data_IF_241293378690
#
_entry.id   IF_241293378690
#
_cell.length_a   1.000
_cell.length_b   1.000
_cell.length_c   1.000
_cell.angle_alpha   90.00
_cell.angle_beta   90.00
_cell.angle_gamma   90.00
#
_symmetry.space_group_name_H-M   'P 1'
#
loop_
_entity.id
_entity.type
_entity.pdbx_description
1 polymer ?
#
# COMPACT_ATOMS: atom_id res chain seq x y z
N UNK A 1 -53.23 55.75 23.80
CA UNK A 1 -52.33 54.87 23.09
C UNK A 1 -51.84 53.84 23.50
N UNK A 2 -52.18 52.27 23.52
CA UNK A 2 -51.60 51.00 24.17
C UNK A 2 -50.49 51.09 23.44
N UNK A 3 -49.76 50.35 23.90
CA UNK A 3 -47.90 50.20 23.38
C UNK A 3 -48.19 48.42 23.42
N UNK A 4 -48.21 47.42 23.08
CA UNK A 4 -48.18 46.31 23.15
C UNK A 4 -46.66 45.66 22.82
N UNK A 5 -45.95 45.15 24.19
CA UNK A 5 -45.15 44.53 24.29
C UNK A 5 -44.82 43.40 23.73
N UNK A 6 -44.17 43.14 22.68
CA UNK A 6 -43.92 41.75 22.07
C UNK A 6 -42.66 40.64 22.88
N UNK A 7 -42.76 39.79 23.51
CA UNK A 7 -42.11 39.26 24.59
C UNK A 7 -41.39 38.08 23.36
N UNK A 8 -40.36 38.18 22.76
CA UNK A 8 -39.60 37.12 21.55
C UNK A 8 -39.05 36.24 22.59
N UNK A 9 -39.60 35.02 22.98
CA UNK A 9 -39.36 33.46 23.82
C UNK A 9 -38.24 32.78 22.32
N UNK A 10 -36.71 33.08 22.51
CA UNK A 10 -35.67 32.35 21.98
C UNK A 10 -35.42 31.22 22.23
N UNK A 11 -35.56 30.40 21.48
CA UNK A 11 -35.73 29.04 21.51
C UNK A 11 -33.94 28.43 21.74
N UNK A 12 -33.33 27.80 22.68
CA UNK A 12 -31.87 27.35 22.03
C UNK A 12 -32.09 26.15 21.74
N UNK A 13 -31.69 25.95 20.37
CA UNK A 13 -31.80 24.48 19.69
C UNK A 13 -30.14 23.88 20.36
N UNK A 14 -30.00 23.34 21.34
CA UNK A 14 -28.81 22.01 21.57
C UNK A 14 -28.41 21.23 20.64
N UNK A 15 -27.80 21.82 19.66
CA UNK A 15 -27.14 20.74 19.23
C UNK A 15 -26.33 19.95 19.79
N UNK A 16 -27.49 18.49 20.15
CA UNK A 16 -26.45 17.59 20.53
C UNK A 16 -25.59 16.54 19.36
N UNK A 17 -24.36 17.16 19.80
CA UNK A 17 -23.25 16.18 18.52
C UNK A 17 -23.38 14.49 19.34
N UNK A 18 -23.98 13.65 18.43
CA UNK A 18 -23.91 12.64 18.47
C UNK A 18 -21.99 11.72 18.06
N UNK A 19 -21.39 10.92 18.89
CA UNK A 19 -20.37 11.04 18.27
C UNK A 19 -20.66 9.44 17.47
N UNK A 20 -19.91 9.99 15.91
CA UNK A 20 -19.56 9.00 14.76
C UNK A 20 -18.84 7.84 15.32
N UNK A 21 -19.62 6.86 16.13
CA UNK A 21 -18.79 5.44 15.83
C UNK A 21 -18.70 5.05 14.17
N UNK A 22 -18.02 5.53 13.58
CA UNK A 22 -17.85 4.29 12.80
C UNK A 22 -17.34 3.00 13.01
N UNK A 23 -17.66 2.53 12.91
CA UNK A 23 -17.31 0.85 12.73
C UNK A 23 -16.89 0.66 11.32
N UNK A 24 -15.37 0.73 11.46
CA UNK A 24 -14.65 -0.05 10.10
C UNK A 24 -15.04 -1.34 10.27
N UNK A 25 -15.80 -2.06 9.33
CA UNK A 25 -15.97 -2.96 8.78
C UNK A 25 -14.93 -4.28 8.72
N UNK A 26 -14.14 -4.67 10.17
CA UNK A 26 -13.65 -5.73 9.97
C UNK A 26 -13.78 -7.10 9.06
N UNK A 27 -14.23 -7.37 8.04
CA UNK A 27 -14.66 -8.03 7.46
C UNK A 27 -13.99 -7.98 6.07
N UNK A 28 -12.70 -8.81 6.58
CA UNK A 28 -11.53 -9.18 5.25
C UNK A 28 -11.87 -10.26 4.67
N UNK A 29 -12.65 -10.17 3.79
CA UNK A 29 -13.42 -11.72 3.00
C UNK A 29 -12.54 -12.60 3.10
N UNK A 30 -12.49 -13.52 3.24
CA UNK A 30 -11.66 -14.98 2.77
C UNK A 30 -11.56 -15.56 1.19
N UNK A 31 -12.35 -14.61 0.95
CA UNK A 31 -11.93 -14.61 -0.87
C UNK A 31 -10.13 -14.84 -1.19
N UNK A 32 -9.98 -15.08 -2.33
CA UNK A 32 -8.67 -15.01 -2.68
C UNK A 32 -8.52 -13.67 -3.54
N UNK A 33 -8.19 -12.46 -3.43
CA UNK A 33 -7.87 -11.49 -4.10
C UNK A 33 -7.20 -12.26 -5.75
N UNK A 34 -8.05 -12.15 -6.26
CA UNK A 34 -7.83 -12.32 -8.02
C UNK A 34 -7.36 -11.06 -8.77
N UNK A 35 -7.49 -9.93 -7.84
CA UNK A 35 -6.87 -8.50 -8.72
C UNK A 35 -5.46 -9.40 -9.07
N UNK A 36 -4.79 -8.25 -10.36
CA UNK A 36 -3.36 -8.26 -10.69
C UNK A 36 -1.98 -8.15 -9.59
N UNK A 37 -2.60 -7.30 -9.10
CA UNK A 37 -2.20 -6.62 -7.66
C UNK A 37 -1.81 -8.27 -7.03
N UNK A 38 -3.12 -8.86 -6.11
CA UNK A 38 -3.15 -10.27 -5.99
C UNK A 38 -2.40 -11.48 -6.61
N UNK A 39 -2.49 -11.47 -7.45
CA UNK A 39 -1.59 -12.22 -8.75
C UNK A 39 -0.01 -12.11 -7.87
N UNK A 40 0.21 -10.62 -8.53
CA UNK A 40 2.14 -10.39 -8.46
C UNK A 40 1.95 -10.69 -6.47
N UNK A 41 1.53 -10.25 -5.28
CA UNK A 41 1.70 -10.55 -4.39
C UNK A 41 1.85 -12.16 -4.49
N UNK A 42 0.91 -13.19 -4.43
CA UNK A 42 1.35 -14.54 -4.66
C UNK A 42 2.76 -15.14 -5.37
N UNK A 43 2.67 -14.36 -6.23
CA UNK A 43 4.35 -14.95 -7.44
C UNK A 43 5.19 -14.36 -6.38
N UNK A 44 5.25 -13.60 -5.81
CA UNK A 44 6.53 -13.00 -5.11
C UNK A 44 6.35 -13.82 -3.82
N UNK A 45 5.24 -14.65 -3.11
CA UNK A 45 5.63 -15.30 -2.11
C UNK A 45 5.89 -16.35 -2.25
N UNK A 46 5.51 -17.13 -3.82
CA UNK A 46 5.97 -18.21 -4.33
C UNK A 46 7.66 -17.85 -4.37
N UNK A 47 8.18 -17.44 -5.15
CA UNK A 47 9.54 -16.82 -5.08
C UNK A 47 10.26 -16.75 -3.88
N UNK A 48 9.92 -16.21 -3.18
CA UNK A 48 10.30 -16.21 -1.73
C UNK A 48 10.35 -17.82 -1.30
N UNK A 49 9.63 -18.63 -1.50
CA UNK A 49 9.74 -19.90 -0.95
C UNK A 49 10.60 -20.58 -1.43
N UNK A 50 10.67 -20.56 -2.56
CA UNK A 50 11.53 -21.25 -3.33
C UNK A 50 13.21 -20.42 -3.17
N UNK A 51 13.27 -19.76 -1.81
CA UNK A 51 14.49 -19.27 -2.14
C UNK A 51 14.71 -19.02 -0.27
N UNK A 52 14.09 -20.07 0.15
CA UNK A 52 14.23 -19.98 1.16
C UNK A 52 13.51 -19.14 2.81
N UNK A 53 12.82 -18.01 1.75
CA UNK A 53 12.19 -17.13 2.83
C UNK A 53 11.11 -17.43 3.32
N UNK A 54 10.51 -16.18 3.81
CA UNK A 54 9.16 -16.68 4.55
C UNK A 54 8.03 -15.66 3.97
N UNK A 55 7.34 -16.25 3.92
CA UNK A 55 5.82 -16.01 2.79
C UNK A 55 5.83 -13.81 4.09
N UNK A 56 5.44 -13.28 3.33
CA UNK A 56 5.16 -12.06 3.46
C UNK A 56 3.43 -11.76 3.79
N UNK A 57 3.13 -11.10 4.92
CA UNK A 57 1.82 -10.87 5.27
C UNK A 57 1.48 -9.28 4.20
N UNK A 58 0.14 -9.39 3.35
CA UNK A 58 -0.44 -8.37 2.51
C UNK A 58 -0.79 -7.02 3.59
N UNK A 59 -0.37 -5.64 3.35
CA UNK A 59 -0.93 -4.53 3.95
C UNK A 59 -1.87 -3.67 2.96
N UNK A 60 -2.57 -3.63 3.53
CA UNK A 60 -3.74 -2.48 2.47
C UNK A 60 -3.46 -0.91 2.55
N UNK A 61 -2.34 -0.62 3.79
CA UNK A 61 -1.72 0.61 3.57
C UNK A 61 -0.34 0.66 2.63
N UNK A 62 0.08 -0.20 2.51
CA UNK A 62 1.56 -0.54 1.57
C UNK A 62 0.68 -0.35 0.60
N UNK A 63 -0.17 -1.00 0.23
CA UNK A 63 -0.98 -1.70 -1.42
C UNK A 63 -1.12 -0.06 -1.77
N UNK A 64 -1.91 0.96 -0.69
CA UNK A 64 -2.51 2.39 -1.50
C UNK A 64 -1.37 2.95 -1.64
N UNK A 65 -0.16 3.07 -0.56
CA UNK A 65 1.30 4.04 -1.43
C UNK A 65 1.59 3.43 -2.55
N UNK A 66 1.97 1.89 -2.98
CA UNK A 66 2.10 1.40 -3.86
C UNK A 66 1.43 1.42 -5.40
N UNK A 67 0.67 1.43 -5.03
CA UNK A 67 -0.76 2.18 -5.86
C UNK A 67 -0.75 3.69 -6.42
N UNK A 68 -0.56 4.07 -5.25
CA UNK A 68 -0.08 5.86 -5.48
C UNK A 68 0.84 6.10 -6.49
N UNK A 69 2.03 5.20 -6.34
CA UNK A 69 3.19 5.44 -6.74
C UNK A 69 3.16 5.29 -8.57
N UNK A 70 2.62 4.14 -8.40
CA UNK A 70 2.33 3.37 -10.00
C UNK A 70 1.22 4.84 -10.81
N UNK A 71 0.26 5.47 -10.14
CA UNK A 71 -0.39 6.11 -10.94
C UNK A 71 0.54 7.55 -10.99
N UNK A 72 1.71 7.80 -10.40
CA UNK A 72 2.56 9.17 -10.11
C UNK A 72 3.17 8.57 -11.55
N UNK A 73 4.29 7.52 -11.61
CA UNK A 73 4.44 6.79 -12.81
C UNK A 73 4.40 7.32 -14.01
N UNK A 74 2.70 6.70 -14.14
CA UNK A 74 1.97 6.80 -15.67
C UNK A 74 1.39 7.68 -15.89
N UNK A 75 1.65 9.17 -14.97
CA UNK A 75 1.22 10.62 -15.16
C UNK A 75 2.12 11.18 -15.38
N UNK A 76 3.87 10.88 -15.48
CA UNK A 76 4.75 11.42 -15.47
C UNK A 76 6.43 10.96 -16.46
N UNK A 77 5.05 9.68 -16.75
CA UNK A 77 5.37 8.73 -17.94
C UNK A 77 6.96 9.40 -19.33
N UNK A 78 6.84 10.30 -19.59
CA UNK A 78 7.26 10.96 -20.58
C UNK A 78 8.40 12.29 -19.99
N UNK A 79 7.75 12.66 -19.04
CA UNK A 79 8.71 13.81 -18.37
C UNK A 79 10.64 13.08 -17.92
N UNK A 80 10.15 12.26 -17.30
CA UNK A 80 11.86 11.76 -16.65
C UNK A 80 12.66 10.79 -17.73
N UNK A 81 11.72 9.88 -18.64
CA UNK A 81 12.30 9.28 -19.53
C UNK A 81 12.31 8.38 -18.62
N UNK A 82 11.77 6.87 -19.22
CA UNK A 82 11.75 5.48 -17.85
C UNK A 82 12.61 4.72 -17.63
N UNK A 83 14.11 5.47 -18.25
CA UNK A 83 15.35 4.63 -18.04
C UNK A 83 16.47 5.42 -17.44
N UNK A 84 16.12 6.37 -16.26
CA UNK A 84 17.03 7.01 -15.28
C UNK A 84 17.15 6.33 -14.12
N UNK A 85 18.33 6.01 -13.74
CA UNK A 85 18.68 5.21 -12.14
C UNK A 85 17.62 5.90 -11.18
N UNK A 86 17.16 6.77 -11.12
CA UNK A 86 16.16 7.86 -10.00
C UNK A 86 15.08 8.05 -10.10
N UNK A 87 14.64 7.79 -11.47
CA UNK A 87 12.93 8.41 -11.85
C UNK A 87 12.24 7.27 -11.10
N UNK A 88 12.44 6.17 -10.92
CA UNK A 88 11.45 4.88 -10.93
C UNK A 88 11.12 4.90 -9.08
N UNK A 89 12.14 5.72 -8.43
CA UNK A 89 11.96 5.40 -7.16
C UNK A 89 11.47 6.81 -6.77
N UNK A 90 11.34 8.24 -7.54
CA UNK A 90 10.96 9.12 -7.29
C UNK A 90 10.07 9.36 -5.88
N UNK A 91 10.21 10.24 -4.73
CA UNK A 91 9.28 10.21 -4.00
C UNK A 91 9.23 9.20 -3.09
N UNK A 92 10.18 8.04 -2.70
CA UNK A 92 10.28 7.11 -1.96
C UNK A 92 10.45 7.38 -0.33
N UNK A 93 11.48 8.44 -0.06
CA UNK A 93 11.10 9.19 1.60
C UNK A 93 10.12 9.39 1.96
N UNK A 94 9.03 10.06 1.40
CA UNK A 94 7.96 10.35 1.70
C UNK A 94 6.82 8.83 1.92
N UNK A 95 6.84 8.08 0.94
CA UNK A 95 6.52 7.01 1.06
C UNK A 95 6.72 6.22 2.23
N UNK A 96 7.93 6.11 2.48
CA UNK A 96 8.93 5.56 3.64
C UNK A 96 8.63 6.04 5.02
N UNK A 97 8.55 7.46 5.21
CA UNK A 97 8.26 7.94 6.28
C UNK A 97 6.56 7.52 6.38
N UNK A 98 5.38 7.96 5.28
CA UNK A 98 4.19 7.19 5.60
C UNK A 98 3.98 6.15 5.58
N UNK A 99 4.58 5.27 5.40
CA UNK A 99 4.43 3.25 6.08
C UNK A 99 5.12 3.97 7.83
N UNK A 100 5.85 4.49 8.23
CA UNK A 100 6.16 4.60 9.25
C UNK A 100 5.48 4.94 10.54
N UNK A 101 5.30 6.39 9.78
CA UNK A 101 4.03 7.28 10.98
C UNK A 101 2.64 6.59 10.84
N UNK A 102 1.95 6.21 9.75
CA UNK A 102 0.79 5.67 9.55
C UNK A 102 0.19 4.43 9.81
N UNK A 103 1.58 3.71 9.40
CA UNK A 103 1.35 2.25 9.73
C UNK A 103 2.29 1.74 10.73
N UNK A 104 2.90 2.17 11.44
CA UNK A 104 4.11 1.67 12.61
C UNK A 104 4.97 0.49 11.61
N UNK A 105 5.66 1.10 10.47
CA UNK A 105 6.41 -0.01 9.93
C UNK A 105 7.42 0.89 9.93
N UNK A 106 8.82 -0.29 10.58
CA UNK A 106 9.83 -0.16 10.00
C UNK A 106 10.59 -0.72 8.73
N UNK A 107 11.79 0.13 8.72
CA UNK A 107 12.92 -0.81 7.51
C UNK A 107 12.31 -0.95 6.37
N UNK A 108 11.61 0.23 5.55
CA UNK A 108 10.97 0.11 4.37
C UNK A 108 11.98 0.26 2.93
N UNK A 109 11.88 -0.95 1.88
CA UNK A 109 12.25 -0.71 1.19
C UNK A 109 11.36 -0.73 -0.53
N UNK A 110 11.91 -0.63 -1.54
CA UNK A 110 10.77 -0.68 -3.15
C UNK A 110 11.31 -0.84 -3.69
N UNK A 111 10.53 -2.26 -4.84
CA UNK A 111 10.96 -2.40 -6.00
C UNK A 111 10.09 -1.97 -6.99
N UNK A 112 10.13 -1.20 -8.26
CA UNK A 112 9.51 -0.97 -9.22
C UNK A 112 10.00 -1.71 -10.52
N UNK A 113 8.97 -2.27 -11.60
CA UNK A 113 9.38 -2.30 -12.62
C UNK A 113 8.04 -1.73 -13.49
N UNK A 114 8.40 -1.68 -14.96
CA UNK A 114 7.61 -1.63 -15.91
C UNK A 114 7.67 -3.10 -16.98
N UNK A 115 6.78 -3.83 -17.63
CA UNK A 115 6.63 -4.62 -17.90
C UNK A 115 5.97 -4.21 -19.56
N UNK A 116 6.66 -3.89 -20.69
CA UNK A 116 5.98 -3.91 -22.12
C UNK A 116 5.24 -4.72 -22.53
N UNK A 117 4.16 -4.62 -22.79
CA UNK A 117 3.12 -5.97 -23.52
C UNK A 117 3.61 -7.07 -22.66
N UNK A 118 3.01 -7.52 -21.61
CA UNK A 118 3.55 -8.34 -20.91
C UNK A 118 3.19 -10.24 -21.25
N UNK A 119 1.75 -9.78 -22.14
CA UNK A 119 0.56 -10.56 -22.45
C UNK A 119 -0.38 -11.26 -21.70
N UNK A 120 -0.77 -12.02 -21.46
CA UNK A 120 -2.07 -12.24 -20.56
C UNK A 120 -1.81 -12.36 -19.06
N UNK A 121 -0.66 -12.69 -18.84
CA UNK A 121 0.17 -13.25 -17.50
C UNK A 121 1.27 -12.41 -17.16
N UNK A 122 0.77 -11.10 -16.61
CA UNK A 122 1.74 -10.31 -16.14
C UNK A 122 2.85 -10.66 -14.80
N UNK A 123 2.02 -11.41 -13.85
CA UNK A 123 2.52 -11.15 -12.88
C UNK A 123 3.97 -12.29 -12.56
N UNK A 124 3.77 -13.48 -13.49
CA UNK A 124 5.04 -13.66 -13.51
C UNK A 124 6.10 -13.27 -14.10
N UNK A 125 5.77 -12.26 -15.18
CA UNK A 125 6.65 -11.43 -15.89
C UNK A 125 7.30 -10.40 -14.71
N UNK A 126 6.71 -9.66 -14.27
CA UNK A 126 7.01 -8.70 -13.37
C UNK A 126 8.28 -9.05 -12.38
N UNK A 127 7.53 -10.22 -11.44
CA UNK A 127 8.63 -11.04 -10.60
C UNK A 127 10.00 -11.46 -11.60
N UNK A 128 10.02 -12.14 -12.72
CA UNK A 128 10.80 -12.01 -13.42
C UNK A 128 11.92 -10.65 -13.74
N UNK A 129 11.21 -9.87 -13.84
CA UNK A 129 12.02 -8.67 -13.93
C UNK A 129 12.49 -8.12 -12.69
N UNK A 130 12.01 -8.27 -11.71
CA UNK A 130 12.43 -8.49 -10.36
C UNK A 130 13.79 -9.05 -9.82
N UNK A 131 13.61 -10.34 -10.55
CA UNK A 131 14.27 -11.52 -10.11
C UNK A 131 16.09 -11.13 -11.03
N UNK A 132 15.47 -10.66 -12.21
CA UNK A 132 16.66 -9.89 -12.71
C UNK A 132 17.79 -8.80 -12.30
N UNK A 133 17.23 -8.53 -11.41
CA UNK A 133 18.16 -7.14 -10.97
C UNK A 133 18.56 -7.62 -9.48
N UNK A 134 19.81 -7.47 -9.71
CA UNK A 134 20.49 -7.75 -8.13
C UNK A 134 19.75 -7.09 -7.06
N UNK A 135 19.66 -6.05 -6.84
CA UNK A 135 18.82 -4.93 -5.72
C UNK A 135 17.01 -5.11 -5.43
N UNK A 136 16.57 -5.66 -6.62
CA UNK A 136 15.05 -6.34 -6.68
C UNK A 136 14.81 -7.44 -6.23
N UNK A 137 16.14 -8.74 -6.13
CA UNK A 137 16.24 -9.81 -5.84
C UNK A 137 16.48 -9.68 -4.32
N UNK A 138 17.40 -9.40 -4.26
CA UNK A 138 17.84 -8.98 -2.63
C UNK A 138 16.92 -8.60 -1.37
N UNK A 139 15.88 -7.55 -2.76
CA UNK A 139 14.79 -7.13 -1.82
C UNK A 139 13.42 -7.84 -1.44
N UNK A 140 13.35 -8.97 -2.67
CA UNK A 140 12.44 -9.98 -2.71
C UNK A 140 12.91 -10.73 -1.70
N UNK A 141 14.64 -11.47 -1.32
CA UNK A 141 14.96 -12.55 -0.34
C UNK A 141 14.74 -12.17 0.56
N UNK A 142 15.12 -10.62 1.17
CA UNK A 142 15.10 -10.42 2.50
C UNK A 142 14.40 -10.27 4.18
N UNK A 143 14.30 -10.05 5.00
CA UNK A 143 13.68 -10.50 5.51
C UNK A 143 12.78 -9.13 6.42
N UNK A 144 11.44 -9.56 5.48
CA UNK A 144 10.22 -8.47 5.81
C UNK A 144 9.32 -9.29 6.47
N UNK A 145 8.37 -8.39 7.20
CA UNK A 145 7.39 -9.17 7.32
C UNK A 145 5.94 -8.64 6.67
N UNK A 146 5.99 -7.55 6.11
CA UNK A 146 4.70 -7.09 5.73
C UNK A 146 5.21 -6.43 3.58
N UNK A 147 4.23 -6.71 3.01
CA UNK A 147 4.60 -5.95 2.14
C UNK A 147 2.91 -5.72 0.98
N UNK A 148 3.49 -4.39 0.16
CA UNK A 148 1.83 -4.19 -0.28
C UNK A 148 2.44 -3.87 -2.02
N UNK A 149 1.46 -4.04 -2.50
CA UNK A 149 1.27 -4.38 -4.43
C UNK A 149 0.18 -2.93 -4.75
N UNK A 150 1.13 -2.61 -5.92
CA UNK A 150 0.32 -1.25 -6.64
C UNK A 150 1.23 -1.92 -7.99
N UNK A 151 -0.57 -1.84 -9.03
CA UNK A 151 0.02 -2.03 -9.90
C UNK A 151 -1.28 -1.36 -10.98
N UNK A 152 -0.43 -1.09 -12.46
CA UNK A 152 -1.47 -0.13 -13.08
C UNK A 152 -1.26 -0.65 -14.66
N UNK A 153 -2.18 -0.75 -15.38
CA UNK A 153 -2.11 -1.13 -16.62
C UNK A 153 -2.70 0.30 -17.28
N UNK A 154 -1.33 0.04 -18.47
CA UNK A 154 -1.44 1.58 -19.50
C UNK A 154 -2.31 1.59 -20.51
N UNK A 155 -2.65 2.97 -21.37
CA UNK A 155 -3.35 2.37 -22.36
C UNK A 155 -2.64 1.68 -23.47
N UNK A 156 -1.03 1.82 -23.71
CA UNK A 156 -0.76 1.06 -24.47
C UNK A 156 -0.49 -0.65 -24.23
N UNK A 157 -0.79 -0.87 -22.90
CA UNK A 157 -1.15 -2.18 -22.68
C UNK A 157 0.51 -2.72 -22.31
N UNK A 158 1.08 -1.31 -21.39
CA UNK A 158 2.41 -1.97 -20.93
C UNK A 158 1.50 -2.00 -19.08
N UNK A 159 2.39 -2.53 -18.22
CA UNK A 159 2.23 -2.51 -16.64
C UNK A 159 3.34 -2.32 -16.16
N UNK A 160 2.34 -1.16 -15.25
CA UNK A 160 3.59 -0.34 -14.01
C UNK A 160 3.45 -1.51 -12.90
N UNK A 161 4.41 -1.42 -12.05
CA UNK A 161 4.34 -2.51 -10.02
C UNK A 161 5.18 -1.90 -9.95
N UNK A 162 4.57 -2.14 -8.85
CA UNK A 162 5.49 -0.88 -7.46
C UNK A 162 5.30 -2.10 -6.57
N UNK A 163 6.20 -2.45 -5.92
CA UNK A 163 6.23 -3.31 -4.34
C UNK A 163 7.00 -2.61 -3.77
N UNK A 164 6.19 -2.50 -1.93
CA UNK A 164 6.55 -1.85 -0.80
C UNK A 164 7.12 -3.08 0.17
N UNK A 165 8.10 -3.41 1.02
CA UNK A 165 8.24 -4.10 1.70
C UNK A 165 8.77 -3.43 3.44
N UNK A 166 8.32 -3.99 4.34
CA UNK A 166 8.46 -3.44 5.62
C UNK A 166 8.51 -4.54 6.37
N UNK A 167 9.04 -3.94 7.89
CA UNK A 167 8.84 -5.13 8.87
C UNK A 167 7.85 -4.17 9.90
N UNK A 168 7.54 -4.93 10.92
CA UNK A 168 6.28 -4.50 11.65
C UNK A 168 7.23 -3.46 13.15
N UNK A 169 7.02 -2.47 13.51
CA UNK A 169 8.04 -1.72 14.21
C UNK A 169 7.57 -2.87 15.85
N UNK A 170 8.81 -2.51 16.46
CA UNK A 170 9.21 -3.39 17.73
C UNK A 170 8.30 -2.97 18.50
N UNK A 171 7.59 -1.54 18.60
CA UNK A 171 6.63 -1.48 20.03
C UNK A 171 5.22 -2.67 19.77
N UNK A 172 5.31 -2.57 18.22
CA UNK A 172 3.49 -3.39 17.95
C UNK A 172 3.94 -4.64 18.60
N UNK A 173 4.85 -5.25 18.32
CA UNK A 173 5.50 -6.84 18.57
C UNK A 173 5.01 -6.99 20.20
N UNK A 174 5.68 -5.94 21.31
CA UNK A 174 5.71 -6.26 22.22
C UNK A 174 3.92 -5.84 23.07
N UNK A 175 3.22 -5.18 22.58
CA UNK A 175 1.88 -5.61 22.81
C UNK A 175 1.00 -6.23 22.16
N UNK A 176 1.31 -7.29 20.94
CA UNK A 176 0.65 -8.49 20.34
C UNK A 176 1.18 -9.20 21.53
N UNK A 177 2.25 -9.66 21.71
CA UNK A 177 2.39 -10.44 23.31
C UNK A 177 1.94 -10.22 24.45
N UNK A 178 1.10 -9.33 24.60
CA UNK A 178 0.77 -9.11 25.82
C UNK A 178 -0.82 -9.38 26.03
N UNK A 179 -1.17 -9.22 24.75
CA UNK A 179 -2.71 -9.73 24.35
C UNK A 179 -2.92 -11.30 24.13
N UNK A 180 -1.77 -12.11 23.73
CA UNK A 180 -2.01 -13.39 23.90
C UNK A 180 -1.69 -14.51 24.82
N UNK A 181 -1.54 -13.83 25.93
CA UNK A 181 -1.13 -14.58 26.99
C UNK A 181 -2.52 -14.72 27.97
N UNK A 182 -3.33 -14.46 27.73
CA UNK A 182 -4.98 -14.87 28.47
C UNK A 182 -5.54 -15.13 27.99
#
# INVERSE_FOLDING_TARGET
MKVIAVTCLGALASCATQPVTTKVPVSASLQPDTSLSGQVFKEVNAYRRNHGASDLERHAGLDRLAQSHCVYLSQHHGEFGLYGKNVSHYGFEGRALAARESYQMDNISENVATANNPGSNPAPCLVKLWAASKDHDYNMRSSWSHSGIGVLVTKDGSVIATQLFATISHSQLTSRDRFTRY
#
